data_IF_156877217773
#
_entry.id   IF_156877217773
#
_cell.length_a   1.000
_cell.length_b   1.000
_cell.length_c   1.000
_cell.angle_alpha   90.00
_cell.angle_beta   90.00
_cell.angle_gamma   90.00
#
_symmetry.space_group_name_H-M   'P 1'
#
loop_
_entity.id
_entity.type
_entity.pdbx_description
1 polymer ?
#
# COMPACT_ATOMS: atom_id res chain seq x y z
N UNK A 1 2.49 3.99 4.41
CA UNK A 1 3.62 3.37 4.91
C UNK A 1 4.45 3.01 4.45
N UNK A 2 3.90 2.13 3.35
CA UNK A 2 5.17 1.37 2.42
C UNK A 2 6.33 2.61 1.79
N UNK A 3 6.23 3.32 1.48
CA UNK A 3 7.25 5.20 0.96
C UNK A 3 7.96 5.14 1.95
N UNK A 4 7.56 5.41 3.50
CA UNK A 4 8.01 5.54 4.80
C UNK A 4 9.16 4.27 4.77
N UNK A 5 8.82 2.86 4.92
CA UNK A 5 10.02 1.88 5.33
C UNK A 5 10.92 2.21 3.96
N UNK A 6 10.96 2.06 2.76
CA UNK A 6 11.58 1.98 2.03
C UNK A 6 12.38 3.44 1.95
N UNK A 7 11.88 4.64 2.20
CA UNK A 7 12.63 5.55 2.08
C UNK A 7 13.65 5.60 3.26
N UNK A 8 13.17 5.08 4.33
CA UNK A 8 14.37 4.73 5.60
C UNK A 8 15.27 3.49 5.40
N UNK A 9 14.90 2.82 4.82
CA UNK A 9 16.12 1.80 4.79
C UNK A 9 17.14 2.41 3.64
N UNK A 10 16.82 3.02 2.46
CA UNK A 10 17.92 3.62 1.78
C UNK A 10 18.56 5.21 2.33
N UNK A 11 17.84 5.60 3.11
CA UNK A 11 18.56 6.79 4.02
C UNK A 11 19.20 6.26 4.82
N UNK A 12 18.99 4.86 5.60
CA UNK A 12 20.17 4.91 6.62
C UNK A 12 21.16 3.83 6.19
N UNK A 13 21.09 3.82 4.61
CA UNK A 13 22.71 3.54 3.99
C UNK A 13 23.41 4.35 3.23
N UNK A 14 22.21 5.68 3.20
CA UNK A 14 23.20 6.88 2.39
C UNK A 14 22.90 6.69 0.87
N UNK A 15 22.50 5.33 0.55
CA UNK A 15 22.40 5.35 -0.80
C UNK A 15 21.47 5.47 -1.48
N UNK A 16 21.59 5.78 -2.81
CA UNK A 16 20.09 5.87 -4.08
C UNK A 16 19.90 4.73 -4.96
N UNK A 17 20.77 3.37 -4.97
CA UNK A 17 20.42 2.31 -5.27
C UNK A 17 20.97 1.20 -4.74
N UNK A 18 20.82 0.07 -4.60
CA UNK A 18 20.85 -1.17 -3.85
C UNK A 18 20.96 -2.24 -3.86
N UNK A 19 21.07 -3.26 -4.10
CA UNK A 19 20.95 -4.72 -3.96
C UNK A 19 19.74 -4.93 -3.69
N UNK A 20 19.03 -6.17 -4.36
CA UNK A 20 17.85 -6.75 -3.44
C UNK A 20 18.23 -7.05 -1.93
N UNK A 21 19.06 -7.89 -2.20
CA UNK A 21 19.48 -8.48 -0.84
C UNK A 21 20.00 -7.83 0.44
N UNK A 22 20.57 -6.58 -0.40
CA UNK A 22 21.18 -5.58 0.63
C UNK A 22 20.12 -4.99 1.25
N UNK A 23 18.94 -4.57 0.85
CA UNK A 23 17.60 -3.96 1.29
C UNK A 23 17.12 -4.85 1.81
N UNK A 24 16.97 -6.02 1.81
CA UNK A 24 16.12 -7.08 2.49
C UNK A 24 16.99 -7.29 3.92
N UNK A 25 18.48 -7.41 3.82
CA UNK A 25 19.77 -7.36 4.72
C UNK A 25 19.35 -6.26 5.92
N UNK A 26 19.61 -4.85 5.04
CA UNK A 26 19.12 -3.42 6.18
C UNK A 26 17.64 -3.64 7.64
N UNK A 27 16.49 -4.13 6.02
CA UNK A 27 15.39 -4.09 7.48
C UNK A 27 15.18 -4.97 8.24
N UNK A 28 16.07 -6.48 8.08
CA UNK A 28 15.99 -7.34 9.34
C UNK A 28 17.03 -7.57 10.24
N UNK A 29 18.27 -6.78 9.51
CA UNK A 29 19.83 -7.03 10.77
C UNK A 29 19.65 -5.18 10.94
N UNK A 30 20.14 -4.41 10.21
CA UNK A 30 20.61 -3.24 10.59
C UNK A 30 19.38 -2.50 11.45
N UNK A 31 18.20 -2.48 10.23
CA UNK A 31 17.30 -1.52 11.31
C UNK A 31 16.21 -2.63 12.46
N UNK A 32 16.32 -3.93 12.11
CA UNK A 32 15.94 -4.69 12.79
C UNK A 32 14.20 -4.79 13.31
N UNK A 33 13.88 -4.31 11.69
CA UNK A 33 12.31 -4.15 11.71
C UNK A 33 11.58 -5.52 11.68
N UNK A 34 12.27 -6.27 10.87
CA UNK A 34 11.36 -7.90 10.04
C UNK A 34 12.07 -8.54 10.24
N UNK A 35 12.12 -9.94 10.11
CA UNK A 35 13.08 -10.95 9.71
C UNK A 35 12.73 -11.32 8.38
N UNK A 36 14.05 -11.75 8.09
CA UNK A 36 14.74 -11.98 6.40
C UNK A 36 13.32 -12.33 5.64
N UNK A 37 12.49 -13.66 6.24
CA UNK A 37 11.27 -13.39 5.39
C UNK A 37 10.62 -12.45 5.17
N UNK A 38 10.04 -11.76 6.21
CA UNK A 38 9.16 -10.47 6.23
C UNK A 38 9.73 -9.29 5.19
N UNK A 39 11.31 -9.16 5.50
CA UNK A 39 11.88 -8.19 4.54
C UNK A 39 11.81 -8.40 3.52
N UNK A 40 11.82 -9.21 2.52
CA UNK A 40 11.48 -10.38 1.13
C UNK A 40 10.36 -9.90 0.59
N UNK A 41 9.07 -9.94 1.45
CA UNK A 41 7.33 -9.64 1.03
C UNK A 41 7.75 -8.41 1.25
N UNK A 42 8.35 -7.34 1.78
CA UNK A 42 8.24 -6.16 1.95
C UNK A 42 8.56 -5.78 0.11
N UNK A 43 9.77 -6.43 0.05
CA UNK A 43 10.61 -5.71 -1.11
C UNK A 43 9.59 -6.02 -2.46
N UNK A 44 9.32 -7.46 -2.59
CA UNK A 44 8.07 -7.89 -4.05
C UNK A 44 6.99 -6.68 -3.57
N UNK A 45 6.31 -6.50 -2.49
CA UNK A 45 5.09 -5.91 -2.67
C UNK A 45 5.66 -4.60 -3.20
N UNK A 46 6.59 -3.89 -2.30
CA UNK A 46 6.99 -2.55 -3.08
C UNK A 46 7.53 -2.71 -4.39
N UNK A 47 7.89 -3.36 -4.74
CA UNK A 47 8.25 -3.66 -6.53
C UNK A 47 6.81 -3.97 -7.46
N UNK A 48 5.80 -4.35 -6.48
CA UNK A 48 4.54 -4.54 -7.31
C UNK A 48 3.96 -3.11 -7.17
N UNK A 49 4.10 -2.77 -6.07
CA UNK A 49 3.15 -1.42 -5.85
C UNK A 49 3.35 0.07 -6.76
N UNK A 50 4.93 -0.72 -7.75
CA UNK A 50 5.97 0.60 -8.43
C UNK A 50 6.39 1.52 -7.68
N UNK A 51 6.60 0.82 -6.19
CA UNK A 51 7.92 1.81 -5.42
C UNK A 51 9.33 1.98 -5.43
N UNK A 52 9.98 0.22 -5.96
CA UNK A 52 11.31 0.24 -6.70
C UNK A 52 11.13 -0.27 -7.93
N UNK A 53 11.85 -0.08 -8.65
CA UNK A 53 12.43 -0.35 -10.26
C UNK A 53 14.10 -0.61 -10.13
N UNK A 54 13.86 -1.59 -11.18
CA UNK A 54 15.37 -1.93 -11.14
C UNK A 54 15.56 -3.85 -11.28
N UNK A 55 17.26 -4.06 -11.81
CA UNK A 55 16.70 -5.76 -12.56
C UNK A 55 17.84 -6.40 -11.13
N UNK A 56 19.18 -5.63 -11.17
CA UNK A 56 19.95 -6.24 -10.14
C UNK A 56 20.44 -5.13 -8.99
N UNK A 57 20.08 -3.82 -9.26
CA UNK A 57 19.74 -2.70 -8.36
C UNK A 57 18.71 -2.20 -7.72
N UNK A 58 17.82 -2.23 -7.28
CA UNK A 58 16.61 -1.39 -7.09
C UNK A 58 17.11 0.14 -6.14
N UNK A 59 16.43 0.74 -6.59
CA UNK A 59 16.35 2.26 -6.31
C UNK A 59 14.82 2.64 -6.55
N UNK A 60 14.19 3.87 -5.55
CA UNK A 60 12.94 4.43 -4.86
C UNK A 60 12.64 4.93 -6.22
N UNK A 61 11.56 4.87 -6.92
CA UNK A 61 10.60 5.74 -7.94
C UNK A 61 10.28 6.87 -7.23
N UNK A 62 10.45 7.48 -6.17
CA UNK A 62 10.01 8.73 -5.98
C UNK A 62 10.54 9.27 -4.91
N UNK A 63 10.93 10.69 -4.64
CA UNK A 63 12.00 11.39 -3.97
C UNK A 63 11.83 11.27 -2.74
N UNK A 64 13.07 10.14 -1.93
CA UNK A 64 12.94 9.98 -0.22
C UNK A 64 13.37 10.60 0.56
N UNK A 65 13.75 11.81 0.10
CA UNK A 65 13.88 13.16 0.91
C UNK A 65 12.75 14.15 1.32
N UNK A 66 11.54 13.65 0.32
CA UNK A 66 10.66 14.47 0.87
C UNK A 66 9.94 13.55 2.02
N UNK A 67 10.42 12.21 2.51
CA UNK A 67 9.53 11.44 3.40
C UNK A 67 10.26 11.50 4.41
N UNK A 68 9.43 12.07 5.50
CA UNK A 68 9.06 12.24 6.97
C UNK A 68 9.40 10.77 7.81
N UNK A 69 10.57 10.35 8.44
CA UNK A 69 11.06 9.20 8.98
C UNK A 69 11.18 9.49 10.30
N UNK A 70 11.38 10.82 10.97
CA UNK A 70 10.80 10.93 12.59
C UNK A 70 10.49 9.64 13.35
N UNK A 71 11.06 9.21 14.31
CA UNK A 71 10.42 8.29 15.23
C UNK A 71 9.60 7.22 14.71
N UNK A 72 10.30 6.47 13.29
CA UNK A 72 9.24 5.54 12.86
C UNK A 72 9.72 4.11 12.84
N UNK A 73 8.78 2.99 13.33
CA UNK A 73 9.50 1.94 13.66
C UNK A 73 7.85 1.08 12.72
N UNK A 74 7.84 0.29 11.72
CA UNK A 74 7.08 -0.27 10.92
C UNK A 74 6.54 -1.75 11.31
N UNK A 75 5.16 -1.96 11.73
CA UNK A 75 4.45 -3.23 12.07
C UNK A 75 4.42 -3.82 10.65
N UNK A 76 5.09 -5.12 10.07
CA UNK A 76 5.09 -6.17 9.28
C UNK A 76 3.49 -6.52 8.66
N UNK A 77 2.93 -6.27 9.69
CA UNK A 77 1.06 -6.97 9.46
C UNK A 77 0.60 -5.50 9.09
N UNK A 78 0.72 -4.73 9.21
CA UNK A 78 0.15 -3.25 9.04
C UNK A 78 0.93 -3.01 7.64
N UNK A 79 1.87 -3.45 7.12
CA UNK A 79 2.80 -2.76 6.14
C UNK A 79 2.34 -3.64 4.64
N UNK A 80 2.05 -5.00 5.30
CA UNK A 80 1.83 -6.13 4.44
C UNK A 80 0.15 -6.45 4.49
N UNK A 81 -0.54 -5.78 5.29
CA UNK A 81 -1.94 -5.43 5.32
C UNK A 81 -2.57 -5.35 4.01
N UNK A 82 -3.63 -5.72 3.19
CA UNK A 82 -4.11 -5.38 1.95
C UNK A 82 -4.67 -4.04 2.95
N UNK A 83 -5.08 -3.22 1.83
CA UNK A 83 -5.65 -1.89 2.65
C UNK A 83 -7.14 -2.25 2.61
N UNK A 84 -7.66 -1.25 3.64
CA UNK A 84 -9.24 -1.75 3.83
C UNK A 84 -9.69 -1.46 2.28
N UNK A 85 -9.34 -0.95 1.37
CA UNK A 85 -10.24 -0.74 0.05
C UNK A 85 -9.70 -1.58 -0.71
N UNK A 86 -8.72 -2.08 -0.29
CA UNK A 86 -8.45 -3.58 -1.15
C UNK A 86 -9.32 -4.75 -0.69
N UNK A 87 -9.70 -5.41 0.35
CA UNK A 87 -10.77 -5.87 1.12
C UNK A 87 -12.15 -5.43 0.62
N UNK A 88 -12.63 -4.31 0.31
CA UNK A 88 -14.28 -3.81 0.03
C UNK A 88 -13.86 -4.21 -1.26
N UNK A 89 -12.92 -3.98 -2.05
CA UNK A 89 -12.80 -4.54 -3.83
C UNK A 89 -12.77 -5.71 -4.07
N UNK A 90 -12.38 -6.66 -3.15
CA UNK A 90 -12.26 -8.36 -3.05
C UNK A 90 -13.42 -8.64 -3.42
N UNK A 91 -14.28 -7.88 -1.86
CA UNK A 91 -15.55 -8.41 -1.73
C UNK A 91 -16.43 -7.86 -2.41
N UNK A 92 -16.52 -6.62 -3.44
CA UNK A 92 -17.42 -6.39 -4.35
C UNK A 92 -16.97 -7.32 -5.22
N UNK A 93 -16.14 -7.93 -5.97
CA UNK A 93 -15.39 -8.71 -6.87
C UNK A 93 -16.21 -10.10 -6.24
N UNK A 94 -16.28 -10.81 -5.08
CA UNK A 94 -17.09 -11.99 -5.02
C UNK A 94 -18.64 -11.65 -5.03
N UNK A 95 -19.16 -10.66 -4.62
CA UNK A 95 -20.46 -10.45 -4.77
C UNK A 95 -20.86 -10.17 -6.15
N UNK A 96 -20.26 -9.82 -6.82
CA UNK A 96 -21.07 -9.53 -8.52
C UNK A 96 -19.95 -10.24 -9.68
N UNK A 97 -19.18 -11.40 -8.48
CA UNK A 97 -18.68 -12.12 -9.98
C UNK A 97 -17.90 -11.86 -11.12
N UNK A 98 -17.23 -10.28 -10.38
CA UNK A 98 -16.30 -10.03 -11.53
C UNK A 98 -14.43 -10.14 -10.85
N UNK A 99 -13.50 -9.83 -11.80
CA UNK A 99 -12.42 -9.77 -11.63
C UNK A 99 -11.99 -8.59 -10.84
N UNK A 100 -11.32 -8.15 -9.78
CA UNK A 100 -10.92 -6.69 -9.11
C UNK A 100 -10.70 -5.68 -9.71
N UNK A 101 -9.51 -5.98 -11.00
CA UNK A 101 -9.64 -4.65 -12.34
C UNK A 101 -10.92 -4.36 -12.85
N UNK A 102 -11.86 -5.01 -13.02
CA UNK A 102 -13.31 -4.86 -13.13
C UNK A 102 -14.27 -3.76 -12.12
N UNK A 103 -13.54 -3.95 -11.23
CA UNK A 103 -14.56 -3.99 -9.56
C UNK A 103 -13.79 -1.78 -9.72
N UNK A 104 -12.42 -2.25 -9.78
CA UNK A 104 -11.78 -0.89 -9.42
C UNK A 104 -11.81 0.28 -10.40
N UNK A 105 -12.30 -0.42 -11.51
CA UNK A 105 -12.79 0.51 -12.88
C UNK A 105 -14.36 1.04 -12.68
N UNK A 106 -14.95 0.06 -11.98
CA UNK A 106 -16.74 0.99 -11.43
C UNK A 106 -16.60 1.64 -10.37
N UNK A 107 -15.62 1.73 -9.54
CA UNK A 107 -15.31 2.51 -8.29
C UNK A 107 -14.46 3.80 -9.12
N UNK A 108 -13.80 3.91 -9.93
CA UNK A 108 -13.19 4.69 -10.13
C UNK A 108 -14.16 5.46 -11.28
N UNK A 109 -15.33 4.64 -12.16
CA UNK A 109 -16.30 5.64 -12.32
C UNK A 109 -17.23 6.32 -12.05
N UNK A 110 -17.23 5.74 -10.59
CA UNK A 110 -18.64 5.95 -9.80
C UNK A 110 -18.02 7.20 -9.32
N UNK A 111 -16.48 7.35 -8.73
CA UNK A 111 -15.89 8.65 -8.17
C UNK A 111 -16.12 9.80 -9.24
N UNK A 112 -16.03 9.38 -10.52
CA UNK A 112 -16.09 10.30 -11.78
C UNK A 112 -17.81 10.64 -11.94
N UNK A 113 -18.48 10.17 -11.53
CA UNK A 113 -19.60 10.37 -11.94
C UNK A 113 -20.28 11.24 -10.45
N UNK A 114 -19.64 11.22 -9.61
CA UNK A 114 -19.64 11.79 -8.24
C UNK A 114 -18.53 13.54 -8.08
N UNK A 115 -17.72 13.88 -9.70
CA UNK A 115 -17.25 14.58 -9.78
C UNK A 115 -15.84 14.81 -9.10
N UNK A 116 -15.54 13.57 -8.55
CA UNK A 116 -14.33 13.69 -8.07
C UNK A 116 -14.51 14.49 -6.73
N UNK A 117 -15.73 14.52 -5.87
CA UNK A 117 -15.67 15.34 -4.48
C UNK A 117 -15.68 14.23 -3.57
N UNK A 118 -15.47 12.82 -3.67
CA UNK A 118 -15.44 11.91 -3.00
C UNK A 118 -13.61 11.41 -2.97
N UNK A 119 -13.07 10.76 -2.09
CA UNK A 119 -11.94 10.08 -2.50
C UNK A 119 -12.15 8.37 -2.72
N UNK A 120 -11.19 7.89 -3.40
CA UNK A 120 -11.31 6.76 -4.02
C UNK A 120 -11.98 5.28 -3.04
N UNK A 121 -11.42 5.23 -1.53
CA UNK A 121 -11.93 4.74 -0.56
C UNK A 121 -13.23 5.09 -0.35
N UNK A 122 -13.92 6.39 -0.10
CA UNK A 122 -14.80 6.62 -0.19
C UNK A 122 -15.95 6.05 -1.24
N UNK A 123 -15.47 6.41 -2.58
CA UNK A 123 -16.30 6.11 -3.68
C UNK A 123 -16.77 4.20 -3.57
N UNK A 124 -15.73 3.41 -3.03
CA UNK A 124 -15.62 1.70 -3.11
C UNK A 124 -16.27 1.58 -2.20
N UNK A 125 -16.46 2.34 -0.70
CA UNK A 125 -17.71 2.11 -0.47
C UNK A 125 -19.41 2.44 -0.43
N UNK A 126 -19.56 3.49 -1.12
CA UNK A 126 -20.47 3.55 -2.14
C UNK A 126 -21.38 2.56 -2.93
N UNK A 127 -19.86 2.09 -3.71
CA UNK A 127 -20.19 1.25 -4.68
C UNK A 127 -20.59 -0.57 -3.99
N UNK A 128 -19.86 -0.28 -2.61
CA UNK A 128 -20.10 -1.52 -1.74
C UNK A 128 -21.55 -1.98 -1.02
N UNK A 129 -22.01 -0.42 -1.01
CA UNK A 129 -23.43 -0.22 -0.78
C UNK A 129 -24.55 -1.02 -1.96
N UNK A 130 -24.33 -0.11 -2.80
CA UNK A 130 -24.78 -0.58 -4.05
C UNK A 130 -25.03 -1.99 -4.29
N UNK A 131 -23.97 -2.24 -3.92
CA UNK A 131 -23.66 -4.22 -4.21
C UNK A 131 -24.35 -4.86 -3.12
N UNK A 132 -24.79 -4.30 -2.06
CA UNK A 132 -25.70 -4.86 -0.93
C UNK A 132 -25.01 -5.45 -0.27
N UNK A 133 -23.74 -4.87 -0.04
CA UNK A 133 -22.33 -5.30 1.16
C UNK A 133 -22.78 -4.47 2.29
N UNK A 134 -22.53 -5.00 3.56
CA UNK A 134 -22.72 -4.11 5.12
C UNK A 134 -21.71 -3.25 5.02
N UNK A 135 -21.78 -2.25 4.50
CA UNK A 135 -19.97 -1.49 4.80
C UNK A 135 -20.01 -1.12 6.26
N UNK A 136 -21.34 -1.00 7.17
CA UNK A 136 -20.33 -0.78 8.38
C UNK A 136 -19.54 -0.95 8.86
N UNK A 137 -18.82 -2.21 8.77
CA UNK A 137 -17.71 -3.15 9.63
C UNK A 137 -16.07 -2.34 8.57
N UNK A 138 -16.22 -1.14 8.01
CA UNK A 138 -15.33 -0.79 6.65
C UNK A 138 -15.34 0.31 7.60
N UNK A 139 -16.52 1.39 7.80
CA UNK A 139 -16.29 2.88 8.27
C UNK A 139 -15.32 3.41 8.56
N UNK A 140 -14.93 2.75 10.00
CA UNK A 140 -13.88 3.28 10.53
C UNK A 140 -12.66 3.11 10.29
N UNK A 141 -12.25 2.15 9.33
CA UNK A 141 -10.74 1.63 8.64
C UNK A 141 -10.92 2.41 7.16
N UNK A 142 -11.92 2.92 6.63
CA UNK A 142 -11.65 4.04 5.91
C UNK A 142 -11.43 5.59 6.34
N UNK A 143 -12.16 5.54 7.16
CA UNK A 143 -12.22 7.15 7.81
C UNK A 143 -10.57 7.29 8.06
N UNK A 144 -9.99 6.07 8.94
CA UNK A 144 -8.55 6.31 9.09
C UNK A 144 -7.46 6.31 7.64
N UNK A 145 -7.64 5.71 6.55
CA UNK A 145 -7.29 5.69 5.69
C UNK A 145 -7.56 6.90 4.95
N UNK A 146 -8.32 7.74 5.00
CA UNK A 146 -8.62 9.02 4.24
C UNK A 146 -8.59 9.99 4.85
N UNK A 147 -7.86 10.10 6.05
CA UNK A 147 -7.91 11.16 6.75
C UNK A 147 -6.44 10.79 7.77
N UNK A 148 -5.32 10.26 7.24
CA UNK A 148 -4.06 9.91 7.79
C UNK A 148 -3.10 10.50 6.68
#
# INVERSE_FOLDING_TARGET
MMRKVIAAAFKSKGKKKMKRSELIYTMSFDLNWFTHEGSKKVVEEAEREGLLAGEDELQPTFDIDDVDITNFKPDLSELLSRSVTDRIIEEIAVKLKKESREVFSIINRKQEELGGMVSFPVAALIVAREAGINISRYIEEVEKEVFQ
#
